data_IF_865152671572
#
_entry.id   IF_865152671572
#
_cell.length_a   1.000
_cell.length_b   1.000
_cell.length_c   1.000
_cell.angle_alpha   90.00
_cell.angle_beta   90.00
_cell.angle_gamma   90.00
#
_symmetry.space_group_name_H-M   'P 1'
#
loop_
_entity.id
_entity.type
_entity.pdbx_description
1 polymer ?
#
# COMPACT_ATOMS: atom_id res chain seq x y z
N UNK A 1 -54.80 51.45 39.27
CA UNK A 1 -54.23 50.26 40.03
C UNK A 1 -54.19 49.40 39.14
N UNK A 2 -52.04 49.18 38.37
CA UNK A 2 -51.76 48.22 38.05
C UNK A 2 -52.24 47.10 37.17
N UNK A 3 -52.14 47.19 35.91
CA UNK A 3 -51.13 46.42 34.79
C UNK A 3 -51.18 45.30 34.79
N UNK A 4 -51.13 44.88 33.26
CA UNK A 4 -49.77 44.15 32.44
C UNK A 4 -50.62 43.28 31.34
N UNK A 5 -50.59 43.79 30.09
CA UNK A 5 -50.32 43.24 28.90
C UNK A 5 -49.07 42.61 28.79
N UNK A 6 -49.21 41.41 28.54
CA UNK A 6 -48.06 40.81 28.33
C UNK A 6 -48.31 40.29 26.53
N UNK A 7 -47.37 41.48 26.02
CA UNK A 7 -46.27 40.70 24.54
C UNK A 7 -45.56 39.81 24.42
N UNK A 8 -46.29 38.74 23.87
CA UNK A 8 -45.36 37.44 23.53
C UNK A 8 -44.76 37.95 22.04
N UNK A 9 -43.21 38.10 22.51
CA UNK A 9 -42.56 38.61 21.15
C UNK A 9 -42.05 37.09 20.43
N UNK A 10 -42.63 36.75 19.50
CA UNK A 10 -41.62 34.87 18.56
C UNK A 10 -40.74 35.24 18.75
N UNK A 11 -39.40 34.95 18.96
CA UNK A 11 -38.13 34.91 18.60
C UNK A 11 -37.93 33.94 17.76
N UNK A 12 -37.94 33.92 16.21
CA UNK A 12 -37.22 32.44 15.07
C UNK A 12 -35.60 32.94 15.17
N UNK A 13 -35.47 32.34 16.12
CA UNK A 13 -33.81 31.77 15.92
C UNK A 13 -33.77 31.28 14.88
N UNK A 14 -32.77 31.94 13.67
CA UNK A 14 -32.10 31.01 12.53
C UNK A 14 -30.95 30.48 12.48
N UNK A 15 -31.17 29.00 13.24
CA UNK A 15 -30.32 28.27 13.11
C UNK A 15 -29.67 28.13 11.75
N UNK A 16 -28.36 28.86 11.19
CA UNK A 16 -27.39 28.57 10.47
C UNK A 16 -26.49 28.07 10.89
N UNK A 17 -26.96 26.52 10.47
CA UNK A 17 -26.22 25.15 10.53
C UNK A 17 -24.92 25.49 9.24
N UNK A 18 -23.38 25.14 10.24
CA UNK A 18 -22.69 25.70 9.43
C UNK A 18 -22.02 24.06 8.88
N UNK A 19 -22.18 23.47 7.99
CA UNK A 19 -21.64 22.83 7.82
C UNK A 19 -20.05 22.77 7.54
N UNK A 20 -19.64 22.64 8.61
CA UNK A 20 -18.00 22.33 8.70
C UNK A 20 -18.24 20.73 8.15
N UNK A 21 -17.52 21.08 6.48
CA UNK A 21 -17.01 20.07 5.85
C UNK A 21 -15.42 19.67 5.95
N UNK A 22 -15.23 19.17 7.32
CA UNK A 22 -14.40 18.82 7.57
C UNK A 22 -13.75 17.35 6.55
N UNK A 23 -12.97 17.46 5.44
CA UNK A 23 -11.98 16.75 4.91
C UNK A 23 -11.59 16.43 5.58
N UNK A 24 -11.89 14.80 5.35
CA UNK A 24 -10.46 13.91 5.91
C UNK A 24 -9.46 14.16 5.74
N UNK A 25 -8.80 14.58 6.62
CA UNK A 25 -7.30 15.12 6.27
C UNK A 25 -6.31 13.80 5.69
N UNK A 26 -6.33 13.66 4.58
CA UNK A 26 -5.50 12.53 4.49
C UNK A 26 -4.23 12.30 4.91
N UNK A 27 -4.10 10.97 5.39
CA UNK A 27 -2.80 10.69 6.34
C UNK A 27 -2.07 10.69 5.46
N UNK A 28 -1.03 11.82 6.00
CA UNK A 28 0.61 11.67 4.63
C UNK A 28 1.08 10.60 5.07
N UNK A 29 1.00 9.65 4.25
CA UNK A 29 1.84 8.40 3.95
C UNK A 29 3.60 9.12 4.26
N UNK A 30 4.54 8.80 5.24
CA UNK A 30 5.67 9.74 4.86
C UNK A 30 6.59 8.65 3.69
N UNK A 31 7.18 9.85 3.06
CA UNK A 31 8.24 8.76 2.46
C UNK A 31 9.23 8.29 2.85
N UNK A 32 9.17 7.36 1.33
CA UNK A 32 9.88 5.94 1.80
C UNK A 32 11.72 6.48 1.94
N UNK A 33 11.74 5.46 3.29
CA UNK A 33 13.40 5.28 3.55
C UNK A 33 13.92 3.74 3.45
N UNK A 34 14.95 4.03 3.29
CA UNK A 34 15.97 2.87 3.80
C UNK A 34 16.07 2.10 5.11
N UNK A 35 15.88 0.79 5.44
CA UNK A 35 15.72 0.61 7.05
C UNK A 35 17.37 0.39 7.29
N UNK A 36 17.36 0.97 8.47
CA UNK A 36 18.90 0.92 8.80
C UNK A 36 19.10 -0.80 9.40
N UNK A 37 20.60 -0.56 8.68
CA UNK A 37 20.91 -2.35 8.84
C UNK A 37 20.73 -3.39 8.13
N UNK A 38 19.77 -2.96 7.08
CA UNK A 38 18.53 -4.01 6.05
C UNK A 38 18.87 -3.58 4.99
N UNK A 39 20.22 -3.87 3.94
CA UNK A 39 20.02 -4.22 2.65
C UNK A 39 19.39 -4.16 1.68
N UNK A 40 18.92 -3.47 1.00
CA UNK A 40 17.73 -3.16 -0.03
C UNK A 40 15.96 -3.77 0.56
N UNK A 41 16.18 -3.33 1.63
CA UNK A 41 14.94 -3.08 2.52
C UNK A 41 14.75 -1.49 2.58
N UNK A 42 13.05 -1.30 2.46
CA UNK A 42 12.70 0.08 2.55
C UNK A 42 11.24 0.12 3.10
N UNK A 43 11.11 1.43 3.93
CA UNK A 43 9.66 1.57 4.79
C UNK A 43 9.19 2.59 4.15
N UNK A 44 7.32 3.06 3.59
CA UNK A 44 6.79 3.85 3.96
C UNK A 44 5.57 4.00 4.61
N UNK A 45 5.52 4.37 6.18
CA UNK A 45 4.76 4.01 6.98
C UNK A 45 5.36 2.85 7.84
N UNK A 46 3.50 1.88 8.09
CA UNK A 46 3.58 0.64 8.16
C UNK A 46 4.07 0.03 6.81
N UNK A 47 4.29 0.15 5.76
CA UNK A 47 4.43 -0.56 4.32
C UNK A 47 5.97 -0.72 4.17
N UNK A 48 6.81 -2.26 4.17
CA UNK A 48 8.04 -2.25 3.93
C UNK A 48 8.12 -3.25 2.72
N UNK A 49 9.28 -2.94 2.13
CA UNK A 49 9.53 -2.74 0.40
C UNK A 49 10.90 -3.92 0.56
N UNK A 50 10.86 -5.36 -0.51
CA UNK A 50 11.84 -5.90 -0.71
C UNK A 50 11.92 -6.27 -2.11
N UNK A 51 13.16 -6.68 -2.39
CA UNK A 51 12.97 -8.58 -3.35
C UNK A 51 13.07 -9.17 -2.58
N UNK A 52 13.60 -10.68 -2.92
CA UNK A 52 13.27 -11.77 -2.73
C UNK A 52 13.63 -11.86 -0.91
N UNK A 53 13.14 -12.00 -0.17
CA UNK A 53 13.91 -11.91 1.13
C UNK A 53 14.45 -13.72 1.48
N UNK A 54 14.93 -13.68 2.41
CA UNK A 54 15.65 -15.06 2.81
C UNK A 54 14.59 -15.72 4.72
N UNK A 55 15.00 -16.38 4.84
CA UNK A 55 14.59 -16.64 6.24
C UNK A 55 14.99 -15.35 7.15
N UNK A 56 16.30 -15.43 7.51
CA UNK A 56 16.64 -14.25 8.34
C UNK A 56 15.76 -12.96 8.28
N UNK A 57 15.60 -12.85 6.79
CA UNK A 57 15.27 -11.22 6.53
C UNK A 57 13.47 -11.37 7.36
N UNK A 58 12.87 -12.86 6.85
CA UNK A 58 11.60 -12.43 7.53
C UNK A 58 11.43 -12.74 8.75
N UNK A 59 12.56 -12.70 9.58
CA UNK A 59 12.81 -12.75 11.03
C UNK A 59 13.15 -11.86 11.38
N UNK A 60 13.83 -10.90 11.55
CA UNK A 60 14.47 -9.34 10.98
C UNK A 60 12.69 -8.57 10.85
N UNK A 61 12.33 -8.76 10.03
CA UNK A 61 11.24 -8.01 10.17
C UNK A 61 10.11 -8.20 10.89
N UNK A 62 9.96 -9.41 10.79
CA UNK A 62 8.98 -10.27 12.55
C UNK A 62 9.41 -9.05 13.30
N UNK A 63 10.85 -9.24 13.82
CA UNK A 63 11.06 -8.32 14.88
C UNK A 63 10.93 -6.88 14.74
N UNK A 64 10.47 -6.34 13.81
CA UNK A 64 10.02 -4.72 13.35
C UNK A 64 8.80 -4.96 13.69
N UNK A 65 8.06 -5.97 13.81
CA UNK A 65 6.64 -5.56 13.83
C UNK A 65 5.56 -6.15 12.76
N UNK A 66 6.33 -6.47 11.83
CA UNK A 66 5.43 -6.83 10.40
C UNK A 66 4.83 -8.16 10.72
N UNK A 67 3.53 -8.03 10.47
CA UNK A 67 2.53 -9.60 11.00
C UNK A 67 1.98 -10.02 9.48
N UNK A 68 2.40 -9.18 8.31
CA UNK A 68 1.69 -9.72 7.11
C UNK A 68 2.52 -9.65 5.77
N UNK A 69 2.59 -10.75 5.21
CA UNK A 69 3.85 -10.91 4.33
C UNK A 69 2.96 -11.05 2.62
N UNK A 70 3.14 -9.85 2.10
CA UNK A 70 2.82 -9.55 0.64
C UNK A 70 3.33 -10.35 -0.65
N UNK A 71 3.12 -11.11 -1.31
CA UNK A 71 3.95 -11.70 -2.49
C UNK A 71 3.52 -11.14 -3.75
N UNK A 72 4.38 -10.50 -4.25
CA UNK A 72 3.92 -10.08 -5.98
C UNK A 72 4.27 -10.81 -6.94
N UNK A 73 5.42 -12.14 -6.70
CA UNK A 73 5.91 -12.93 -8.00
C UNK A 73 4.87 -13.67 -8.91
N UNK A 74 5.12 -13.86 -9.72
CA UNK A 74 4.15 -14.08 -10.91
C UNK A 74 3.99 -15.79 -10.42
N UNK A 75 2.70 -16.66 -10.87
CA UNK A 75 2.66 -17.64 -10.28
C UNK A 75 3.71 -18.86 -10.90
N UNK A 76 4.24 -18.77 -12.28
CA UNK A 76 4.97 -18.82 -12.89
C UNK A 76 6.29 -18.89 -12.34
N UNK A 77 7.30 -17.57 -11.75
CA UNK A 77 8.02 -17.46 -11.23
C UNK A 77 8.27 -18.51 -9.80
N UNK A 78 7.14 -18.43 -9.10
CA UNK A 78 7.15 -19.48 -8.02
C UNK A 78 7.32 -20.99 -8.46
N UNK A 79 6.82 -21.40 -9.34
CA UNK A 79 6.40 -22.47 -10.31
C UNK A 79 8.60 -22.65 -9.99
N UNK A 80 8.71 -22.17 -10.72
CA UNK A 80 10.51 -21.77 -11.60
C UNK A 80 11.35 -22.26 -10.16
N UNK A 81 11.11 -21.13 -8.88
CA UNK A 81 11.92 -21.20 -7.57
C UNK A 81 11.59 -22.53 -7.00
N UNK A 82 10.42 -23.48 -6.89
CA UNK A 82 10.06 -24.51 -6.62
C UNK A 82 10.72 -25.28 -7.17
N UNK A 83 11.09 -25.90 -8.41
CA UNK A 83 11.49 -26.53 -9.23
C UNK A 83 13.40 -26.21 -9.16
N UNK A 84 13.69 -25.29 -8.78
CA UNK A 84 15.48 -24.72 -9.25
C UNK A 84 15.73 -25.90 -8.18
N UNK A 85 15.35 -26.29 -7.22
CA UNK A 85 16.02 -26.70 -6.16
C UNK A 85 17.12 -25.87 -5.63
N UNK A 86 17.26 -24.67 -5.47
CA UNK A 86 18.14 -23.55 -5.33
C UNK A 86 17.39 -22.54 -4.62
N UNK A 87 17.48 -22.98 -3.21
CA UNK A 87 17.18 -22.41 -2.18
C UNK A 87 14.95 -22.11 -2.07
N UNK A 88 14.68 -23.34 -2.74
CA UNK A 88 12.96 -23.55 -2.57
C UNK A 88 12.72 -23.18 -1.33
N UNK A 89 12.94 -21.90 -0.28
CA UNK A 89 12.46 -22.14 0.94
C UNK A 89 10.29 -21.92 0.49
N UNK A 90 10.20 -23.47 1.64
CA UNK A 90 8.83 -23.30 1.46
C UNK A 90 8.51 -22.18 2.10
N UNK A 91 8.63 -21.33 1.50
CA UNK A 91 8.08 -19.56 2.39
C UNK A 91 6.70 -19.27 2.68
N UNK A 92 5.54 -20.72 2.60
CA UNK A 92 4.72 -20.22 3.14
C UNK A 92 4.77 -21.44 4.49
N UNK A 93 5.40 -22.59 4.72
CA UNK A 93 5.88 -23.03 5.97
C UNK A 93 6.62 -22.20 6.93
N UNK A 94 7.69 -21.18 5.95
CA UNK A 94 8.84 -20.54 6.98
C UNK A 94 8.07 -19.24 7.93
N UNK A 95 7.00 -18.78 6.92
CA UNK A 95 6.32 -17.77 7.48
C UNK A 95 4.88 -18.25 8.23
N UNK A 96 4.54 -19.29 7.80
CA UNK A 96 3.26 -20.07 8.78
C UNK A 96 4.22 -20.17 10.46
N UNK A 97 5.09 -20.37 10.33
CA UNK A 97 6.22 -21.26 11.63
C UNK A 97 6.76 -19.95 12.21
N UNK A 98 6.89 -18.74 11.41
CA UNK A 98 7.05 -17.35 11.95
C UNK A 98 6.07 -16.68 12.64
N UNK A 99 4.58 -17.17 12.25
CA UNK A 99 2.99 -16.63 12.88
C UNK A 99 3.32 -15.30 11.82
N UNK A 100 3.16 -15.01 10.70
CA UNK A 100 3.54 -14.45 9.70
C UNK A 100 2.40 -14.68 8.91
N UNK A 101 1.22 -13.63 8.10
CA UNK A 101 0.21 -14.17 7.80
C UNK A 101 0.71 -14.00 6.17
N UNK A 102 0.53 -15.20 5.19
CA UNK A 102 0.93 -14.75 3.98
C UNK A 102 0.05 -14.64 3.18
N UNK A 103 0.01 -13.80 1.67
CA UNK A 103 -0.92 -13.57 0.63
C UNK A 103 0.16 -13.33 -0.28
N UNK A 104 -0.51 -14.18 -1.21
CA UNK A 104 0.06 -14.34 -2.40
C UNK A 104 -0.51 -13.42 -3.79
N UNK A 105 -0.14 -12.71 -4.05
CA UNK A 105 -0.93 -11.83 -5.44
C UNK A 105 -0.23 -11.80 -6.94
N UNK A 106 -0.73 -13.18 -7.19
CA UNK A 106 0.39 -13.42 -9.06
C UNK A 106 -0.08 -11.97 -9.30
N UNK A 107 1.59 -11.53 -10.21
CA UNK A 107 1.14 -10.04 -11.30
C UNK A 107 2.82 -10.21 -11.70
N UNK A 108 2.43 -10.01 -13.06
CA UNK A 108 3.13 -9.85 -14.78
C UNK A 108 3.06 -11.68 -15.40
N UNK A 109 3.67 -11.60 -16.48
CA UNK A 109 3.79 -12.80 -17.18
C UNK A 109 2.17 -13.30 -17.82
N UNK A 110 1.98 -13.92 -17.55
CA UNK A 110 0.61 -14.41 -17.26
C UNK A 110 -0.76 -14.33 -16.75
N UNK A 111 -0.24 -13.70 -15.46
CA UNK A 111 -1.24 -13.15 -14.76
C UNK A 111 -1.37 -11.16 -14.92
N UNK A 112 -0.25 -10.71 -15.91
CA UNK A 112 -0.49 -9.15 -16.30
C UNK A 112 -0.19 -8.21 -15.22
N UNK A 113 -1.56 -7.27 -15.66
CA UNK A 113 -1.21 -6.10 -14.60
C UNK A 113 -2.39 -5.61 -15.05
N UNK A 114 -3.61 -5.79 -14.00
CA UNK A 114 -4.70 -5.22 -13.73
C UNK A 114 -5.47 -4.30 -12.46
N UNK A 115 -6.74 -4.08 -12.31
CA UNK A 115 -7.20 -3.44 -11.59
C UNK A 115 -7.50 -4.20 -9.89
N UNK A 116 -7.69 -5.66 -10.54
CA UNK A 116 -8.47 -6.81 -10.31
C UNK A 116 -7.40 -6.61 -8.94
N UNK A 117 -6.26 -7.02 -9.50
CA UNK A 117 -4.70 -6.91 -8.63
C UNK A 117 -4.69 -5.84 -7.61
N UNK A 118 -5.01 -4.50 -7.75
CA UNK A 118 -4.79 -3.74 -7.07
C UNK A 118 -5.87 -3.75 -5.99
N UNK A 119 -7.40 -4.39 -6.08
CA UNK A 119 -8.47 -4.59 -5.20
C UNK A 119 -7.86 -5.61 -4.51
N UNK A 120 -7.25 -7.01 -4.61
CA UNK A 120 -6.90 -7.80 -3.53
C UNK A 120 -5.64 -7.33 -2.86
N UNK A 121 -4.72 -6.31 -3.49
CA UNK A 121 -3.29 -6.13 -2.81
C UNK A 121 -4.57 -4.73 -1.70
N UNK A 122 -5.66 -3.68 -1.96
CA UNK A 122 -6.03 -3.16 -1.13
C UNK A 122 -6.67 -3.67 0.46
N UNK A 123 -7.73 -5.01 -0.04
CA UNK A 123 -8.28 -5.87 1.12
C UNK A 123 -6.95 -6.68 1.73
N UNK A 124 -5.98 -6.86 1.65
CA UNK A 124 -4.86 -7.61 2.02
C UNK A 124 -4.36 -6.14 2.86
N UNK A 125 -3.97 -5.25 2.55
CA UNK A 125 -3.71 -4.15 3.72
C UNK A 125 -4.50 -3.56 4.47
N UNK A 126 -5.98 -3.65 4.25
CA UNK A 126 -7.01 -3.03 5.08
C UNK A 126 -7.26 -4.09 6.28
N UNK A 127 -6.64 -5.67 6.22
CA UNK A 127 -7.83 -6.56 6.50
C UNK A 127 -5.79 -7.03 7.79
N UNK A 128 -5.00 -6.35 7.57
CA UNK A 128 -3.25 -6.13 8.12
C UNK A 128 -3.32 -5.57 9.55
N UNK A 129 -3.45 -6.79 10.55
CA UNK A 129 -3.14 -5.78 12.45
C UNK A 129 -1.90 -5.24 12.39
N UNK A 130 -1.02 -4.72 11.48
CA UNK A 130 0.05 -4.18 11.49
C UNK A 130 1.07 -3.84 10.67
N UNK A 131 2.14 -3.89 10.31
CA UNK A 131 3.35 -3.28 9.42
C UNK A 131 2.90 -4.79 8.69
N UNK A 132 3.22 -4.28 7.28
CA UNK A 132 3.46 -5.35 6.03
C UNK A 132 4.45 -5.35 5.24
N UNK A 133 5.03 -6.59 4.90
CA UNK A 133 6.04 -6.56 4.15
C UNK A 133 5.38 -6.89 2.96
N UNK A 134 6.00 -5.89 1.44
CA UNK A 134 5.63 -6.27 0.26
C UNK A 134 6.65 -6.96 -0.78
N UNK A 135 6.96 -7.61 -0.93
CA UNK A 135 7.92 -8.01 -2.32
C UNK A 135 8.09 -8.86 -3.63
N UNK A 136 8.89 -8.69 -3.96
CA UNK A 136 9.07 -9.49 -5.35
C UNK A 136 10.40 -10.25 -5.52
N UNK A 137 10.50 -10.62 -7.24
CA UNK A 137 11.90 -10.70 -7.08
C UNK A 137 13.22 -9.68 -6.76
N UNK A 138 12.51 -8.41 -7.41
CA UNK A 138 13.49 -7.18 -7.48
C UNK A 138 13.37 -6.47 -6.32
N UNK A 139 11.93 -5.99 -5.72
CA UNK A 139 10.80 -5.30 -4.98
C UNK A 139 10.39 -4.68 -6.03
N UNK A 140 10.70 -4.32 -7.23
CA UNK A 140 10.20 -3.12 -8.28
C UNK A 140 8.54 -3.23 -8.46
N UNK A 141 7.92 -4.40 -8.00
CA UNK A 141 6.58 -4.71 -8.46
C UNK A 141 5.75 -3.91 -6.92
N UNK A 142 6.23 -4.37 -5.89
CA UNK A 142 5.74 -3.79 -4.83
C UNK A 142 6.04 -2.54 -4.14
N UNK A 143 6.86 -1.70 -5.44
CA UNK A 143 6.87 -0.41 -4.66
C UNK A 143 5.22 0.48 -6.06
N UNK A 144 5.39 -0.08 -7.40
CA UNK A 144 4.19 0.16 -8.26
C UNK A 144 2.60 -0.35 -7.64
N UNK A 145 2.83 -1.65 -7.15
CA UNK A 145 1.33 -1.80 -6.53
C UNK A 145 1.14 -1.27 -5.40
N UNK A 146 2.04 -0.42 -4.64
CA UNK A 146 1.68 0.67 -3.55
C UNK A 146 1.39 2.26 -4.27
N UNK A 147 2.20 2.47 -5.14
CA UNK A 147 1.59 3.23 -6.15
C UNK A 147 0.42 3.52 -6.46
N UNK A 148 0.23 2.30 -7.21
CA UNK A 148 -1.48 2.27 -8.12
C UNK A 148 -1.99 2.03 -6.86
N UNK A 149 -1.71 1.58 -5.61
CA UNK A 149 -2.81 1.93 -4.51
C UNK A 149 -3.03 2.95 -3.88
N UNK A 150 -1.78 3.46 -3.73
CA UNK A 150 -2.39 5.10 -3.23
C UNK A 150 -3.12 5.83 -4.30
N UNK A 151 -2.72 6.22 -5.13
CA UNK A 151 -3.58 6.61 -6.09
C UNK A 151 -5.55 6.10 -6.52
N UNK A 152 -5.50 4.81 -6.51
CA UNK A 152 -6.96 4.27 -6.30
C UNK A 152 -7.57 4.37 -4.91
N UNK A 153 -6.98 3.81 -3.74
CA UNK A 153 -7.50 3.83 -2.35
C UNK A 153 -7.60 4.87 -1.68
N UNK A 154 -6.37 5.78 -1.79
CA UNK A 154 -5.44 7.00 -0.61
C UNK A 154 -5.86 8.34 -1.50
N UNK A 155 -6.47 8.18 -2.80
CA UNK A 155 -6.79 9.69 -3.51
C UNK A 155 -5.47 10.29 -3.31
N UNK A 156 -4.17 9.80 -3.65
CA UNK A 156 -2.60 10.53 -4.32
C UNK A 156 -2.98 10.76 -5.72
N UNK A 157 -2.41 11.81 -6.14
CA UNK A 157 -2.10 11.86 -7.23
C UNK A 157 -0.47 11.13 -7.71
N UNK A 158 -0.28 10.30 -9.33
CA UNK A 158 0.43 9.65 -9.54
C UNK A 158 1.88 10.42 -9.17
N UNK A 159 2.06 11.82 -9.09
CA UNK A 159 3.39 12.42 -8.93
C UNK A 159 3.85 12.37 -7.16
N UNK A 160 2.94 12.51 -6.63
CA UNK A 160 2.82 12.45 -4.80
C UNK A 160 3.42 10.90 -4.93
N UNK A 161 2.26 9.72 -5.08
CA UNK A 161 2.40 8.42 -5.12
C UNK A 161 3.67 8.33 -5.47
N UNK A 162 4.72 8.31 -7.00
CA UNK A 162 6.20 8.25 -7.34
C UNK A 162 6.65 9.04 -6.59
N UNK A 163 6.75 10.00 -6.12
CA UNK A 163 7.88 10.92 -4.74
C UNK A 163 8.10 9.80 -3.41
N UNK A 164 6.72 9.53 -2.91
CA UNK A 164 6.60 8.85 -1.28
C UNK A 164 7.58 7.52 -1.86
N UNK A 165 7.65 6.97 -3.22
CA UNK A 165 8.66 5.89 -3.48
C UNK A 165 10.42 6.03 -3.88
N UNK A 166 10.05 7.38 -4.19
CA UNK A 166 11.35 7.86 -5.30
C UNK A 166 12.66 7.12 -4.52
N UNK A 167 12.85 6.89 -3.18
CA UNK A 167 14.22 6.48 -2.49
C UNK A 167 14.28 5.02 -2.99
N UNK A 168 12.99 4.56 -3.06
CA UNK A 168 13.44 2.89 -3.51
C UNK A 168 13.46 2.80 -4.61
N UNK A 169 13.90 3.67 -5.53
CA UNK A 169 14.09 2.96 -7.14
C UNK A 169 13.16 3.23 -7.95
N UNK A 170 13.41 3.37 -9.76
CA UNK A 170 12.76 3.75 -10.47
C UNK A 170 11.06 2.71 -10.65
N UNK A 171 10.44 3.11 -11.79
CA UNK A 171 9.19 2.54 -11.68
C UNK A 171 8.97 1.77 -13.17
N UNK A 172 9.82 0.33 -13.49
CA UNK A 172 9.56 -0.13 -14.58
C UNK A 172 8.58 -0.76 -15.49
N UNK A 173 7.48 -0.79 -14.74
CA UNK A 173 6.15 -1.57 -14.72
C UNK A 173 4.66 -0.63 -14.83
N UNK A 174 4.03 -1.19 -15.85
CA UNK A 174 2.89 -0.62 -16.93
C UNK A 174 1.64 -0.48 -15.55
N UNK A 175 2.32 0.86 -14.56
CA UNK A 175 1.09 1.65 -13.95
C UNK A 175 -0.07 2.09 -14.25
N UNK A 176 -0.45 2.17 -15.42
CA UNK A 176 -1.90 2.61 -16.09
C UNK A 176 -2.47 1.47 -16.51
N UNK A 177 -1.99 0.53 -16.48
CA UNK A 177 -3.04 -0.98 -16.53
C UNK A 177 -3.57 -1.83 -15.34
N UNK A 178 -2.35 -1.60 -13.79
CA UNK A 178 -3.07 -1.52 -13.13
C UNK A 178 -4.15 -0.58 -12.37
N UNK A 179 -3.85 0.51 -12.81
CA UNK A 179 -4.94 1.99 -12.72
C UNK A 179 -6.50 1.52 -13.57
N UNK A 180 -6.32 1.08 -14.67
CA UNK A 180 -6.93 0.83 -15.50
C UNK A 180 -7.43 1.69 -16.55
N UNK A 181 -6.78 2.77 -16.55
CA UNK A 181 -6.46 4.23 -17.50
C UNK A 181 -5.42 4.43 -17.79
N UNK A 182 -5.56 5.40 -18.85
CA UNK A 182 -4.16 6.10 -19.64
C UNK A 182 -4.32 7.38 -18.54
N UNK A 183 -2.93 7.49 -18.08
CA UNK A 183 -2.45 8.82 -17.86
C UNK A 183 -2.31 9.56 -19.18
N UNK A 184 -3.05 10.97 -18.54
CA UNK A 184 -3.07 12.21 -19.44
C UNK A 184 -1.44 12.64 -19.48
N UNK A 185 -0.87 12.73 -18.74
CA UNK A 185 0.75 13.04 -18.48
C UNK A 185 1.55 11.93 -17.56
N UNK A 186 2.17 11.56 -17.98
CA UNK A 186 3.37 10.90 -17.55
C UNK A 186 4.39 11.63 -16.79
N UNK A 187 4.95 11.27 -15.74
CA UNK A 187 5.85 12.30 -14.80
C UNK A 187 7.02 12.23 -15.38
N UNK A 188 7.22 13.74 -16.18
CA UNK A 188 8.11 14.04 -16.80
C UNK A 188 9.80 13.30 -16.48
N UNK A 189 9.99 12.73 -17.48
CA UNK A 189 11.21 11.75 -17.80
C UNK A 189 11.94 11.66 -15.80
N UNK A 190 12.00 10.03 -16.33
CA UNK A 190 11.97 8.91 -15.68
C UNK A 190 11.42 7.54 -15.33
N UNK A 191 12.09 7.21 -16.12
CA UNK A 191 11.52 5.31 -16.52
C UNK A 191 13.08 4.75 -16.54
#
# INVERSE_FOLDING_TARGET
MSLCTRSFSLLVALLLGACTSSSPHRPVVASGAAVPDMTRIYRAGDIYFAGQPDVARFEQLRDLGVRTVINLRSAREMTELAEAEQDALDQITVLRDLGLHYVHIPLGGNDGYNPTHVQAFAAAIEAASGPVLVHCASGARARVMWQAYLVTYRGYTLDEAVEITRTLGDNPYPIEQLLGRRLRQRPAGRL
#
